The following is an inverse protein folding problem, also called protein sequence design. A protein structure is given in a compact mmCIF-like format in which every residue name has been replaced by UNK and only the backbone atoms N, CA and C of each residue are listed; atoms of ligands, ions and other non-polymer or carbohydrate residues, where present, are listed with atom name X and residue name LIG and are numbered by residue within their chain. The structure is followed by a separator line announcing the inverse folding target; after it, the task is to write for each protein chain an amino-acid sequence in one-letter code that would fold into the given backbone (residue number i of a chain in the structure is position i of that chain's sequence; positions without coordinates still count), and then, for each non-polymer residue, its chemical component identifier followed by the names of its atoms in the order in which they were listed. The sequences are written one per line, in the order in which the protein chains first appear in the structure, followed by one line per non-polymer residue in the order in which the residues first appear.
data_IF_748616981770
#
_entry.id   IF_748616981770
#
_cell.length_a   1.000
_cell.length_b   1.000
_cell.length_c   1.000
_cell.angle_alpha   90.00
_cell.angle_beta   90.00
_cell.angle_gamma   90.00
#
_symmetry.space_group_name_H-M   'P 1'
#
loop_
_entity.id
_entity.type
_entity.pdbx_description
1 polymer ?
#
# COMPACT_ATOMS: atom_id res chain seq x y z
N UNK A 1 -25.02 -8.58 4.36
CA UNK A 1 -24.07 -7.39 3.24
C UNK A 1 -23.94 -6.16 3.38
N UNK A 2 -23.40 -4.76 3.85
CA UNK A 2 -23.89 -3.60 3.59
C UNK A 2 -23.03 -3.62 1.85
N UNK A 3 -24.12 -3.38 0.71
CA UNK A 3 -23.74 -3.04 -0.57
C UNK A 3 -23.33 -1.93 -0.45
N UNK A 4 -22.89 -1.05 0.71
CA UNK A 4 -21.92 0.42 0.85
C UNK A 4 -20.36 0.30 0.13
N UNK A 5 -20.26 1.14 -1.06
CA UNK A 5 -18.81 0.97 -1.09
C UNK A 5 -17.62 1.44 0.01
N UNK A 6 -16.62 0.70 0.15
CA UNK A 6 -15.53 1.26 1.36
C UNK A 6 -15.63 2.86 1.10
N UNK A 7 -14.74 3.13 2.52
CA UNK A 7 -14.64 4.39 2.94
C UNK A 7 -13.56 4.67 1.46
N UNK A 8 -13.86 5.67 1.28
CA UNK A 8 -12.71 7.21 0.18
C UNK A 8 -12.91 6.44 -1.10
N UNK A 9 -11.75 6.93 -2.14
CA UNK A 9 -11.62 6.86 -3.62
C UNK A 9 -10.42 5.82 -3.61
N UNK A 10 -10.46 4.91 -4.73
CA UNK A 10 -9.95 3.91 -5.16
C UNK A 10 -8.78 4.10 -6.01
N UNK A 11 -7.57 4.36 -5.40
CA UNK A 11 -6.12 5.04 -6.41
C UNK A 11 -5.07 4.08 -6.88
N UNK A 12 -4.92 3.26 -5.81
CA UNK A 12 -3.62 2.78 -6.22
C UNK A 12 -4.33 1.02 -6.42
N UNK A 13 -3.13 0.07 -6.88
CA UNK A 13 -2.52 -1.02 -6.58
C UNK A 13 -1.42 -1.67 -6.12
N UNK A 14 -1.48 -2.25 -5.15
CA UNK A 14 0.24 -2.81 -4.31
C UNK A 14 0.40 -4.00 -4.82
N UNK A 15 1.79 -4.14 -5.33
CA UNK A 15 1.95 -5.41 -5.45
C UNK A 15 3.33 -5.75 -4.58
N UNK A 16 3.46 -6.93 -4.14
CA UNK A 16 4.76 -6.81 -3.24
C UNK A 16 5.40 -8.28 -3.89
N UNK A 17 6.80 -7.98 -3.73
CA UNK A 17 7.54 -8.46 -4.92
C UNK A 17 8.90 -9.20 -3.88
N UNK A 18 9.63 -10.32 -4.54
CA UNK A 18 10.46 -10.54 -3.62
C UNK A 18 12.20 -9.66 -3.79
N UNK A 19 12.07 -9.22 -5.40
CA UNK A 19 12.73 -8.53 -5.52
C UNK A 19 12.57 -7.15 -6.33
N UNK A 20 12.63 -6.11 -6.19
CA UNK A 20 12.38 -4.49 -6.66
C UNK A 20 12.53 -4.48 -8.14
N UNK A 21 13.41 -4.33 -8.18
CA UNK A 21 14.54 -4.21 -9.69
C UNK A 21 13.75 -4.87 -10.96
N UNK A 22 13.73 -6.71 -10.42
CA UNK A 22 13.00 -7.48 -11.31
C UNK A 22 11.17 -7.08 -11.59
N UNK A 23 11.22 -6.77 -10.15
CA UNK A 23 9.56 -6.33 -10.25
C UNK A 23 8.77 -5.07 -11.17
N UNK A 24 9.74 -3.83 -11.19
CA UNK A 24 9.84 -2.82 -11.62
C UNK A 24 9.79 -3.32 -13.53
N UNK A 25 11.08 -4.07 -13.65
CA UNK A 25 11.49 -4.54 -15.37
C UNK A 25 10.14 -5.15 -15.30
N UNK A 26 9.50 -6.27 -15.13
CA UNK A 26 8.07 -7.13 -14.94
C UNK A 26 6.71 -6.35 -15.82
N UNK A 27 6.55 -5.35 -15.04
CA UNK A 27 5.52 -4.62 -14.53
C UNK A 27 5.88 -3.38 -15.83
N UNK A 28 7.24 -3.06 -16.23
CA UNK A 28 7.25 -2.05 -17.31
C UNK A 28 6.95 -2.36 -18.33
N UNK A 29 7.91 -3.70 -18.82
CA UNK A 29 7.47 -4.54 -19.90
C UNK A 29 6.12 -4.54 -20.02
N UNK A 30 5.32 -4.83 -19.24
CA UNK A 30 3.55 -5.48 -19.36
C UNK A 30 2.81 -4.27 -19.44
N UNK A 31 3.02 -3.42 -19.11
CA UNK A 31 2.38 -2.13 -18.64
C UNK A 31 2.58 -1.38 -19.80
N UNK A 32 3.60 -0.77 -20.07
CA UNK A 32 4.53 0.46 -20.93
C UNK A 32 4.41 1.36 -19.98
N UNK A 33 4.47 0.64 -18.66
CA UNK A 33 4.73 1.94 -17.20
C UNK A 33 5.35 3.36 -17.75
N UNK A 34 5.61 4.48 -16.73
CA UNK A 34 6.06 5.62 -17.06
C UNK A 34 7.40 4.88 -15.87
N UNK A 35 8.20 6.40 -15.32
CA UNK A 35 9.33 5.92 -14.62
C UNK A 35 8.76 5.38 -13.42
N UNK A 36 9.30 4.68 -12.24
CA UNK A 36 8.81 4.82 -11.08
C UNK A 36 9.88 5.70 -10.62
N UNK A 37 9.41 6.25 -9.32
CA UNK A 37 10.45 6.72 -7.97
C UNK A 37 10.28 5.79 -7.33
N UNK A 38 11.82 5.57 -6.87
CA UNK A 38 12.34 4.16 -6.11
C UNK A 38 13.12 4.85 -4.84
N UNK A 39 11.88 4.46 -3.92
CA UNK A 39 12.10 4.42 -2.12
C UNK A 39 13.05 3.89 -1.22
N UNK A 40 15.07 3.43 -0.92
CA UNK A 40 14.47 2.41 -0.44
C UNK A 40 14.72 2.57 1.04
N UNK A 41 15.10 1.56 1.36
CA UNK A 41 15.43 0.84 3.19
C UNK A 41 14.29 1.90 3.88
N UNK A 42 12.95 1.95 3.55
CA UNK A 42 12.22 2.61 4.31
C UNK A 42 11.86 2.52 5.74
N UNK A 43 11.90 2.74 6.57
CA UNK A 43 11.57 2.34 7.79
C UNK A 43 10.10 3.33 8.37
N UNK A 44 9.19 2.51 8.70
CA UNK A 44 7.86 2.81 8.90
C UNK A 44 7.90 3.57 10.12
N UNK A 45 7.36 5.22 10.10
CA UNK A 45 7.31 5.63 11.20
C UNK A 45 6.16 4.95 12.51
N UNK A 46 5.72 4.88 13.63
CA UNK A 46 4.60 3.88 14.30
C UNK A 46 4.30 2.86 13.60
N UNK A 47 5.50 2.16 13.25
CA UNK A 47 4.73 0.78 12.93
C UNK A 47 4.34 -0.52 13.87
N UNK A 48 3.11 -0.97 13.55
CA UNK A 48 2.26 -1.80 14.39
C UNK A 48 1.98 -2.85 13.18
N UNK A 49 1.95 -3.89 13.54
CA UNK A 49 1.53 -5.58 12.94
C UNK A 49 1.03 -6.28 13.83
N UNK A 50 -0.04 -6.67 13.71
CA UNK A 50 -0.66 -7.75 14.30
C UNK A 50 -1.13 -7.52 15.89
N UNK A 51 -1.17 -6.82 16.65
CA UNK A 51 -1.62 -6.44 18.35
C UNK A 51 -0.20 -5.94 18.72
N UNK A 52 0.61 -5.21 17.58
CA UNK A 52 1.60 -4.87 18.79
C UNK A 52 2.90 -3.96 17.58
N UNK A 53 3.42 -3.09 18.53
CA UNK A 53 4.67 -1.82 18.02
C UNK A 53 5.24 -2.98 16.98
N UNK A 54 5.71 -2.97 16.00
CA UNK A 54 6.54 -3.30 14.64
C UNK A 54 7.46 -2.46 14.39
N UNK A 55 8.55 -3.06 13.70
CA UNK A 55 9.62 -2.28 13.14
C UNK A 55 9.40 -3.01 11.72
N UNK A 56 8.90 -2.13 10.70
CA UNK A 56 9.09 -2.31 9.33
C UNK A 56 9.92 -2.16 8.39
N UNK A 57 10.94 -2.27 7.89
CA UNK A 57 11.05 -2.06 6.77
C UNK A 57 11.03 -2.74 5.19
N UNK A 58 11.11 -1.61 4.26
CA UNK A 58 10.49 -2.16 3.25
C UNK A 58 11.63 -1.16 1.78
N UNK A 59 11.59 -1.64 0.96
CA UNK A 59 11.82 -0.69 -0.29
C UNK A 59 10.40 -0.76 -1.81
N UNK A 60 10.23 0.53 -2.02
CA UNK A 60 9.65 0.79 -2.71
C UNK A 60 9.47 1.71 -3.88
N UNK A 61 8.43 1.35 -4.74
CA UNK A 61 8.40 2.43 -5.59
C UNK A 61 6.91 2.90 -6.22
N UNK A 62 6.81 4.19 -6.91
CA UNK A 62 5.35 4.29 -7.26
C UNK A 62 5.82 5.08 -8.19
N UNK A 63 4.53 4.58 -9.63
CA UNK A 63 4.26 4.90 -10.84
C UNK A 63 2.76 5.01 -11.22
N UNK A 64 2.43 5.32 -12.09
CA UNK A 64 1.33 5.88 -12.99
C UNK A 64 1.08 5.13 -14.06
N UNK A 65 -0.01 4.73 -14.31
CA UNK A 65 -0.97 4.32 -15.49
C UNK A 65 -2.29 4.70 -15.35
N UNK A 66 -2.13 5.77 -16.39
CA UNK A 66 -3.30 6.55 -16.28
C UNK A 66 -3.35 7.49 -14.71
N UNK A 67 -4.63 7.42 -14.16
CA UNK A 67 -5.05 8.04 -13.23
C UNK A 67 -4.88 6.65 -12.19
N UNK A 68 -4.46 5.31 -11.94
CA UNK A 68 -4.15 4.57 -11.12
C UNK A 68 -2.73 4.38 -10.87
N UNK A 69 -2.63 4.34 -9.48
CA UNK A 69 -0.91 4.29 -9.04
C UNK A 69 -0.87 3.07 -8.96
N UNK A 70 0.71 2.66 -9.06
CA UNK A 70 1.34 1.75 -9.06
C UNK A 70 2.10 1.55 -7.82
N UNK A 71 1.80 0.75 -6.56
CA UNK A 71 3.07 0.89 -5.78
C UNK A 71 3.48 -0.64 -5.58
N UNK A 72 4.99 -0.85 -5.75
CA UNK A 72 5.44 -1.82 -5.86
C UNK A 72 6.83 -2.09 -4.45
N UNK A 73 6.37 -3.09 -3.64
CA UNK A 73 7.14 -3.21 -2.29
C UNK A 73 7.94 -4.00 -2.22
N UNK A 74 9.52 -4.33 -1.78
CA UNK A 74 10.34 -4.88 -1.42
C UNK A 74 10.00 -5.12 -0.49
N UNK A 75 10.26 -6.26 1.05
CA UNK A 75 10.03 -6.41 2.37
C UNK A 75 11.65 -6.34 2.37
N UNK A 76 12.27 -5.75 3.53
CA UNK A 76 13.78 -5.31 3.57
C UNK A 76 13.80 -6.53 5.07
N UNK A 77 13.23 -6.18 6.17
CA UNK A 77 13.38 -6.77 7.28
C UNK A 77 12.11 -6.34 8.22
N UNK A 78 11.71 -7.26 9.41
CA UNK A 78 10.98 -7.53 10.33
C UNK A 78 9.79 -7.80 9.59
N UNK A 79 8.75 -7.78 10.45
CA UNK A 79 7.22 -8.45 10.15
C UNK A 79 6.19 -7.87 9.80
N UNK A 80 6.00 -8.00 8.77
CA UNK A 80 4.90 -7.21 7.96
C UNK A 80 3.76 -8.24 6.91
N UNK A 81 2.83 -7.40 6.83
CA UNK A 81 1.84 -7.80 5.99
C UNK A 81 2.68 -8.29 4.51
N UNK A 82 3.41 -7.57 3.87
CA UNK A 82 4.51 -7.92 2.79
C UNK A 82 5.14 -9.33 3.00
N UNK A 83 5.99 -9.57 4.19
CA UNK A 83 6.55 -10.66 4.35
C UNK A 83 5.54 -12.01 4.57
N UNK A 84 5.12 -11.62 5.06
CA UNK A 84 3.74 -12.84 5.00
C UNK A 84 2.97 -13.10 3.19
N UNK A 85 2.88 -12.26 2.89
CA UNK A 85 2.44 -12.30 1.49
C UNK A 85 3.47 -13.05 0.58
N UNK A 86 5.08 -12.96 0.73
CA UNK A 86 5.48 -13.59 0.19
C UNK A 86 5.99 -15.02 0.45
N UNK A 87 5.83 -15.25 1.62
CA UNK A 87 5.95 -17.03 2.50
C UNK A 87 4.56 -17.54 1.63
N UNK A 88 3.24 -17.15 1.09
CA UNK A 88 2.12 -17.56 0.59
C UNK A 88 2.99 -17.42 -0.84
N UNK A 89 2.93 -16.78 -1.24
CA UNK A 89 2.86 -16.45 -2.94
C UNK A 89 4.68 -16.27 -3.12
N UNK A 90 5.65 -16.62 -3.50
CA UNK A 90 6.79 -16.52 -3.60
C UNK A 90 7.37 -15.48 -4.42
N UNK A 91 6.96 -15.79 -5.73
CA UNK A 91 7.48 -14.92 -7.23
C UNK A 91 6.59 -13.75 -6.68
N UNK A 92 5.65 -13.02 -5.49
CA UNK A 92 5.18 -11.70 -5.52
C UNK A 92 3.66 -11.72 -6.39
N UNK A 93 3.46 -10.75 -6.63
CA UNK A 93 1.82 -10.56 -7.03
C UNK A 93 1.19 -9.47 -6.39
N UNK A 94 -0.48 -9.34 -6.71
CA UNK A 94 -1.03 -8.01 -6.09
C UNK A 94 -1.15 -8.74 -4.64
N UNK A 95 -1.20 -7.47 -3.77
CA UNK A 95 -1.12 -7.48 -2.54
C UNK A 95 -2.38 -6.95 -2.07
N UNK A 96 -2.54 -5.62 -2.23
CA UNK A 96 -3.59 -4.89 -1.75
C UNK A 96 -4.30 -3.69 -2.89
N UNK A 97 -5.46 -3.56 -2.97
CA UNK A 97 -5.70 -2.34 -3.24
C UNK A 97 -6.54 -1.01 -2.26
N UNK A 98 -5.71 0.27 -2.56
CA UNK A 98 -5.50 1.37 -1.80
C UNK A 98 -6.52 2.32 -1.99
N UNK A 99 -7.37 3.12 -1.58
CA UNK A 99 -8.05 3.72 -0.65
C UNK A 99 -7.88 5.10 -0.42
N UNK A 100 -7.66 6.36 -1.30
CA UNK A 100 -7.66 7.63 -0.11
C UNK A 100 -8.59 7.89 0.42
N UNK A 101 -8.48 8.99 2.09
CA UNK A 101 -9.26 9.29 2.70
C UNK A 101 -9.14 9.95 3.28
N UNK A 102 -9.55 11.36 3.18
CA UNK A 102 -10.09 12.32 4.05
C UNK A 102 -10.17 12.45 5.73
N UNK A 103 -10.88 11.15 6.32
CA UNK A 103 -10.67 11.01 7.83
C UNK A 103 -10.29 9.96 8.15
N UNK A 104 -8.95 9.41 8.51
CA UNK A 104 -8.22 8.18 8.74
C UNK A 104 -9.11 7.32 9.51
N UNK A 105 -9.48 8.21 10.73
CA UNK A 105 -9.86 7.37 12.22
C UNK A 105 -11.25 7.19 11.59
N UNK A 106 -12.29 8.22 11.31
CA UNK A 106 -13.22 7.77 10.58
C UNK A 106 -13.57 6.42 9.75
N UNK A 107 -12.82 6.41 8.37
CA UNK A 107 -12.73 5.06 7.62
C UNK A 107 -12.15 4.41 8.31
N UNK A 108 -11.12 4.42 9.15
CA UNK A 108 -10.65 2.93 10.13
C UNK A 108 -11.84 2.52 10.94
N UNK A 109 -13.10 3.10 11.95
CA UNK A 109 -14.35 2.82 12.60
C UNK A 109 -14.93 1.91 11.80
N UNK A 110 -15.13 2.68 10.32
CA UNK A 110 -16.44 2.15 9.70
C UNK A 110 -15.60 0.48 8.92
N UNK A 111 -14.55 0.56 8.64
CA UNK A 111 -14.08 -0.76 8.24
C UNK A 111 -14.20 -1.64 9.70
N UNK A 112 -13.63 -1.45 10.82
CA UNK A 112 -14.28 -1.94 12.01
C UNK A 112 -15.21 -2.82 11.93
N UNK A 113 -16.03 -1.02 12.30
CA UNK A 113 -17.47 -1.79 12.08
C UNK A 113 -18.34 -2.80 11.39
N UNK A 114 -17.86 -2.83 10.03
CA UNK A 114 -17.84 -3.91 9.01
C UNK A 114 -17.31 -5.02 9.03
N UNK A 115 -16.45 -5.58 10.21
CA UNK A 115 -16.18 -6.21 10.14
C UNK A 115 -14.50 -7.15 9.89
N UNK A 116 -13.61 -5.65 9.01
CA UNK A 116 -12.48 -5.96 9.02
C UNK A 116 -11.90 -5.87 9.71
N UNK A 117 -10.88 -6.34 9.68
CA UNK A 117 -9.46 -6.44 10.57
C UNK A 117 -8.65 -5.57 10.61
N UNK A 118 -8.00 -4.95 11.24
CA UNK A 118 -6.27 -4.15 10.77
C UNK A 118 -5.76 -4.93 11.62
N UNK A 119 -4.51 -4.75 10.56
CA UNK A 119 -3.79 -5.90 10.62
C UNK A 119 -2.07 -5.34 10.73
N UNK A 120 -2.15 -4.03 9.82
CA UNK A 120 -1.18 -3.32 10.35
C UNK A 120 -0.99 -1.99 9.87
N UNK A 121 -0.47 -0.72 10.44
CA UNK A 121 -0.63 0.46 10.05
C UNK A 121 0.64 0.85 10.70
N UNK A 122 0.98 2.07 9.63
CA UNK A 122 2.10 3.17 10.25
C UNK A 122 1.44 4.86 9.41
N UNK A 123 3.07 5.50 9.84
CA UNK A 123 3.03 6.79 9.16
C UNK A 123 3.66 7.10 8.77
N UNK A 124 4.30 8.20 7.45
CA UNK A 124 5.31 9.00 7.12
C UNK A 124 4.61 10.52 7.51
N UNK A 125 5.35 11.38 8.47
CA UNK A 125 5.03 12.50 8.82
C UNK A 125 3.51 12.54 8.74
N UNK A 126 2.64 13.33 8.75
CA UNK A 126 1.28 12.99 8.75
C UNK A 126 0.47 12.13 8.09
N UNK A 127 1.06 11.42 7.08
CA UNK A 127 0.55 10.42 6.23
C UNK A 127 0.37 9.26 7.38
N UNK A 128 -0.59 8.87 6.96
CA UNK A 128 -1.40 7.55 7.88
C UNK A 128 -1.94 6.31 6.78
N UNK A 129 -1.42 5.21 7.10
CA UNK A 129 -2.14 4.43 6.42
C UNK A 129 -2.49 3.14 7.45
N UNK A 130 -3.30 2.26 6.76
CA UNK A 130 -3.23 0.89 7.30
C UNK A 130 -3.78 -0.17 6.44
N UNK A 131 -3.62 -1.19 6.67
CA UNK A 131 -3.94 -2.61 6.11
C UNK A 131 -4.94 -3.27 6.67
N UNK A 132 -6.06 -3.54 6.22
CA UNK A 132 -7.06 -4.67 6.68
C UNK A 132 -7.22 -5.09 5.68
N UNK A 133 -7.96 -6.83 7.04
CA UNK A 133 -8.19 -8.02 5.61
C UNK A 133 -9.71 -8.67 6.36
N UNK A 134 -10.03 -9.08 5.49
CA UNK A 134 -11.95 -9.35 5.89
C UNK A 134 -11.79 -10.70 5.29
N UNK A 135 -12.87 -11.50 6.06
CA UNK A 135 -13.21 -13.08 5.18
C UNK A 135 -14.07 -13.14 3.83
N UNK A 136 -14.27 -12.17 3.51
CA UNK A 136 -14.77 -11.97 2.34
C UNK A 136 -14.22 -11.34 1.61
N UNK A 137 -12.85 -10.81 1.37
CA UNK A 137 -12.20 -10.01 0.25
C UNK A 137 -11.96 -11.49 -0.51
N UNK A 138 -11.50 -11.24 -1.86
CA UNK A 138 -10.87 -12.41 -2.35
C UNK A 138 -9.70 -12.49 -3.14
N UNK A 139 -9.01 -12.34 -1.74
CA UNK A 139 -7.19 -12.49 -1.73
C UNK A 139 -6.36 -11.58 -2.28
N UNK A 140 -7.08 -10.30 -1.88
CA UNK A 140 -6.11 -9.15 -1.33
C UNK A 140 -6.63 -8.36 -0.18
N UNK A 141 -5.47 -7.47 -0.01
CA UNK A 141 -5.63 -6.38 1.34
C UNK A 141 -6.84 -5.27 0.77
N UNK A 142 -7.67 -4.94 1.73
CA UNK A 142 -7.65 -3.10 1.88
C UNK A 142 -6.87 -2.36 2.28
N UNK A 143 -6.19 -1.68 1.74
CA UNK A 143 -5.40 -0.32 2.70
C UNK A 143 -6.29 1.03 2.40
N UNK A 144 -6.31 1.81 3.75
CA UNK A 144 -6.96 3.24 3.41
C UNK A 144 -5.71 4.28 3.92
N UNK A 145 -5.07 5.06 3.14
CA UNK A 145 -4.41 6.45 3.70
C UNK A 145 -4.44 7.76 3.42
N UNK A 146 -4.43 8.24 4.64
CA UNK A 146 -4.89 9.80 4.17
C UNK A 146 -3.65 10.17 3.83
N UNK A 147 -3.59 11.22 3.12
CA UNK A 147 -2.09 11.66 2.46
C UNK A 147 -2.05 13.27 2.90
N UNK A 148 -0.90 13.83 3.61
CA UNK A 148 -0.51 14.67 3.85
C UNK A 148 -0.52 15.71 2.25
N UNK A 149 0.13 16.81 2.66
CA UNK A 149 0.05 17.93 1.57
C UNK A 149 1.58 17.59 1.00
N UNK A 150 2.21 17.38 1.49
CA UNK A 150 3.72 16.49 1.08
C UNK A 150 3.93 15.47 0.21
N UNK A 151 3.11 14.71 1.03
CA UNK A 151 3.02 13.05 0.09
C UNK A 151 1.74 13.43 -1.29
N UNK A 152 0.82 14.07 -1.15
CA UNK A 152 0.15 14.74 -2.06
C UNK A 152 0.77 15.22 -3.39
N UNK A 153 1.80 16.23 -2.95
CA UNK A 153 2.81 16.64 -3.71
C UNK A 153 3.53 15.78 -5.07
N UNK A 154 4.21 15.03 -3.68
CA UNK A 154 5.05 14.19 -4.53
C UNK A 154 4.59 13.10 -5.24
N UNK A 155 3.14 12.68 -4.70
CA UNK A 155 2.47 11.72 -6.28
C UNK A 155 1.92 12.93 -7.31
N UNK A 156 1.51 13.64 -6.98
CA UNK A 156 1.12 14.74 -8.28
C UNK A 156 2.43 14.78 -9.26
N UNK A 157 3.51 15.27 -8.76
CA UNK A 157 5.23 14.92 -9.44
C UNK A 157 5.62 13.63 -10.35
N UNK A 158 5.01 12.51 -9.57
CA UNK A 158 5.26 11.04 -9.93
C UNK A 158 4.15 11.02 -11.48
N UNK A 159 3.12 11.24 -10.84
CA UNK A 159 1.77 11.42 -12.03
C UNK A 159 2.59 11.96 -13.30
N UNK A 160 2.61 13.23 -13.05
CA UNK A 160 3.30 14.47 -13.75
C UNK A 160 4.65 14.09 -14.58
N UNK A 161 5.50 12.79 -14.30
CA UNK A 161 6.65 12.63 -14.73
C UNK A 161 7.18 13.70 -14.37
N UNK A 162 7.23 14.26 -13.13
CA UNK A 162 8.65 15.73 -12.90
C UNK A 162 9.49 15.39 -12.06
N UNK A 163 10.15 14.15 -11.87
CA UNK A 163 10.86 13.77 -10.65
C UNK A 163 12.51 13.15 -11.24
#
# INVERSE_FOLDING_TARGET
MSSRPLPGTFFQIGYVVPNLEAGLAHLNAKLGAPRFMVLREIVVENGWFRGGPATINHSMAFGYVGDVQFEVIEPVAGNSTYAEFLDRVPDGGVHHLGFSVEDYDAATADLLARGYKLVQRGTFGDTKFGYFESSDDPGTMTEIVYLDANVRGMFANIKAQTF
#
